data_IF_727808208161
#
_entry.id   IF_727808208161
#
_cell.length_a   1.000
_cell.length_b   1.000
_cell.length_c   1.000
_cell.angle_alpha   90.00
_cell.angle_beta   90.00
_cell.angle_gamma   90.00
#
_symmetry.space_group_name_H-M   'P 1'
#
loop_
_entity.id
_entity.type
_entity.pdbx_description
1 polymer ?
#
# COMPACT_ATOMS: atom_id res chain seq x y z
N UNK A 1 13.67 -17.12 2.82
CA UNK A 1 14.30 -15.79 2.66
C UNK A 1 13.15 -15.45 3.24
N UNK A 2 12.86 -15.16 4.60
CA UNK A 2 11.65 -15.19 5.19
C UNK A 2 12.03 -13.79 6.84
N UNK A 3 13.04 -13.24 6.70
CA UNK A 3 13.59 -12.58 7.88
C UNK A 3 13.52 -10.99 7.70
N UNK A 4 14.36 -10.69 6.39
CA UNK A 4 14.61 -9.36 5.14
C UNK A 4 13.21 -9.14 4.66
N UNK A 5 12.48 -9.87 4.17
CA UNK A 5 11.42 -9.05 3.27
C UNK A 5 10.26 -9.11 3.83
N UNK A 6 10.24 -9.30 5.28
CA UNK A 6 8.86 -9.47 6.01
C UNK A 6 8.40 -8.70 7.46
N UNK A 7 9.69 -9.20 8.26
CA UNK A 7 9.93 -9.04 9.63
C UNK A 7 10.59 -7.31 10.16
N UNK A 8 11.64 -6.89 8.93
CA UNK A 8 12.31 -5.87 9.77
C UNK A 8 11.28 -4.66 8.87
N UNK A 9 11.08 -3.94 9.37
CA UNK A 9 10.21 -2.23 8.60
C UNK A 9 11.33 -1.68 8.01
N UNK A 10 11.26 -1.03 6.39
CA UNK A 10 12.88 -0.81 6.22
C UNK A 10 12.70 0.87 7.08
N UNK A 11 13.41 1.35 7.24
CA UNK A 11 13.61 2.35 8.39
C UNK A 11 14.09 3.67 7.73
N UNK A 12 13.99 3.60 6.48
CA UNK A 12 13.42 5.15 5.81
C UNK A 12 12.01 5.63 5.42
N UNK A 13 10.91 4.59 5.84
CA UNK A 13 9.56 5.02 5.77
C UNK A 13 8.55 4.15 6.70
N UNK A 14 9.07 3.19 7.80
CA UNK A 14 8.49 2.68 8.52
C UNK A 14 7.26 1.96 8.12
N UNK A 15 7.04 1.32 6.85
CA UNK A 15 6.33 0.61 5.89
C UNK A 15 6.81 -0.67 5.49
N UNK A 16 5.44 -1.66 5.82
CA UNK A 16 6.04 -2.92 5.40
C UNK A 16 5.77 -2.76 3.97
N UNK A 17 6.74 -4.06 2.88
CA UNK A 17 5.99 -3.64 1.73
C UNK A 17 4.49 -3.45 1.09
N UNK A 18 3.78 -4.11 2.04
CA UNK A 18 2.03 -4.53 1.70
C UNK A 18 1.57 -3.16 1.33
N UNK A 19 2.30 -2.06 2.45
CA UNK A 19 1.28 -1.07 2.68
C UNK A 19 1.97 0.11 1.36
N UNK A 20 3.19 -0.22 1.26
CA UNK A 20 3.97 0.64 -0.56
C UNK A 20 2.59 0.05 -1.76
N UNK A 21 2.61 -1.37 -1.21
CA UNK A 21 1.89 -1.80 -2.82
C UNK A 21 0.37 -0.81 -2.73
N UNK A 22 -0.16 -0.74 -1.52
CA UNK A 22 -1.59 -0.55 -1.88
C UNK A 22 -1.72 0.88 -2.02
N UNK A 23 -0.97 1.75 -0.98
CA UNK A 23 -0.57 3.15 -1.61
C UNK A 23 -0.12 3.70 -2.85
N UNK A 24 0.50 2.42 -3.52
CA UNK A 24 0.73 2.57 -4.96
C UNK A 24 -0.62 2.53 -5.85
N UNK A 25 -1.16 1.30 -5.37
CA UNK A 25 -1.94 1.28 -6.69
C UNK A 25 -3.47 1.96 -6.55
N UNK A 26 -3.53 2.55 -4.75
CA UNK A 26 -4.69 4.12 -4.83
C UNK A 26 -4.06 5.11 -5.41
N UNK A 27 -2.54 5.69 -5.90
CA UNK A 27 -2.24 6.64 -6.87
C UNK A 27 -2.99 5.97 -7.98
N UNK A 28 -2.75 5.04 -8.89
CA UNK A 28 -2.81 4.60 -10.24
C UNK A 28 -4.07 4.70 -10.22
N UNK A 29 -5.01 4.81 -9.31
CA UNK A 29 -6.39 5.08 -9.25
C UNK A 29 -7.44 6.01 -8.98
N UNK A 30 -6.04 7.43 -8.84
CA UNK A 30 -6.41 8.25 -8.43
C UNK A 30 -7.66 8.65 -7.33
N UNK A 31 -7.27 7.62 -6.64
CA UNK A 31 -8.35 7.90 -5.37
C UNK A 31 -7.43 9.10 -3.96
N UNK A 32 -7.97 10.03 -4.74
CA UNK A 32 -7.23 11.50 -3.80
C UNK A 32 -8.52 11.63 -2.85
N UNK A 33 -7.81 12.16 -1.64
CA UNK A 33 -9.17 12.55 -0.19
C UNK A 33 -10.04 13.15 -0.85
N UNK A 34 -9.82 13.57 -1.51
CA UNK A 34 -10.78 14.25 -2.21
C UNK A 34 -11.80 13.72 -3.29
N UNK A 35 -11.63 12.95 -3.49
CA UNK A 35 -12.55 12.24 -4.80
C UNK A 35 -13.67 11.19 -4.35
N UNK A 36 -14.95 10.18 -4.87
CA UNK A 36 -15.36 9.78 -4.32
C UNK A 36 -15.01 8.58 -4.05
N UNK A 37 -15.68 8.14 -2.95
CA UNK A 37 -15.34 6.49 -2.69
C UNK A 37 -15.46 5.24 -2.94
N UNK A 38 -14.16 4.78 -3.53
CA UNK A 38 -14.18 3.11 -4.01
C UNK A 38 -14.26 2.06 -3.14
N UNK A 39 -14.95 1.00 -3.32
CA UNK A 39 -14.75 -0.09 -2.48
C UNK A 39 -13.56 -0.85 -2.54
N UNK A 40 -12.83 -1.36 -1.57
CA UNK A 40 -11.78 -2.11 -0.85
C UNK A 40 -11.53 -3.43 -2.04
N UNK A 41 -12.37 -3.94 -2.45
CA UNK A 41 -11.82 -4.86 -2.60
C UNK A 41 -11.40 -4.58 -4.21
N UNK A 42 -11.37 -3.90 -5.16
CA UNK A 42 -11.10 -3.49 -6.05
C UNK A 42 -9.95 -2.85 -6.16
N UNK A 43 -9.31 -2.56 -4.75
CA UNK A 43 -7.92 -2.18 -4.11
C UNK A 43 -7.05 -3.42 -3.77
N UNK A 44 -7.73 -4.18 -3.03
CA UNK A 44 -6.92 -5.64 -2.48
C UNK A 44 -6.88 -7.08 -3.51
N UNK A 45 -7.43 -6.87 -4.84
CA UNK A 45 -8.00 -7.72 -5.90
C UNK A 45 -6.36 -7.47 -6.74
#
# INVERSE_FOLDING_TARGET
STIMHRALPDARDGLKPVHRRILYAMRELRLSSTGGFRKSAKISG
#
